data_IF_911461710935
#
_entry.id   IF_911461710935
#
_cell.length_a   1.000
_cell.length_b   1.000
_cell.length_c   1.000
_cell.angle_alpha   90.00
_cell.angle_beta   90.00
_cell.angle_gamma   90.00
#
_symmetry.space_group_name_H-M   'P 1'
#
loop_
_entity.id
_entity.type
_entity.pdbx_description
1 polymer ?
#
# COMPACT_ATOMS: atom_id res chain seq x y z
N UNK A 1 11.38 -29.21 9.68
CA UNK A 1 10.46 -29.03 10.52
C UNK A 1 9.51 -29.02 10.52
N UNK A 2 8.54 -29.83 10.76
CA UNK A 2 6.77 -29.63 10.26
C UNK A 2 6.34 -28.98 11.18
N UNK A 3 6.45 -27.46 11.68
CA UNK A 3 5.21 -26.76 11.94
C UNK A 3 3.90 -26.63 11.45
N UNK A 4 3.59 -27.87 11.86
CA UNK A 4 1.58 -27.65 12.41
C UNK A 4 1.10 -27.03 13.78
N UNK A 5 1.61 -25.88 13.93
CA UNK A 5 0.74 -25.97 15.59
C UNK A 5 -0.81 -25.67 15.62
N UNK A 6 -1.48 -26.88 16.36
CA UNK A 6 -2.65 -27.70 17.10
C UNK A 6 -3.92 -26.71 17.47
N UNK A 7 -3.64 -25.89 17.06
CA UNK A 7 -5.08 -24.76 17.93
C UNK A 7 -6.04 -25.00 16.63
N UNK A 8 -7.44 -25.74 17.20
CA UNK A 8 -8.43 -25.73 16.38
C UNK A 8 -8.99 -24.33 16.17
N UNK A 9 -9.77 -23.80 15.09
CA UNK A 9 -10.45 -22.61 15.14
C UNK A 9 -11.55 -23.01 14.76
N UNK A 10 -12.95 -22.77 15.26
CA UNK A 10 -13.95 -23.22 15.01
C UNK A 10 -14.93 -22.05 14.97
N UNK A 11 -15.96 -21.55 13.85
CA UNK A 11 -16.58 -20.31 13.49
C UNK A 11 -17.73 -20.93 12.53
N UNK A 12 -19.07 -20.02 12.76
CA UNK A 12 -20.15 -20.41 11.97
C UNK A 12 -20.10 -20.10 10.27
N UNK A 13 -20.32 -20.90 9.95
CA UNK A 13 -20.52 -20.29 8.20
C UNK A 13 -21.57 -21.07 7.62
N UNK A 14 -22.74 -19.92 6.76
CA UNK A 14 -23.73 -20.44 6.32
C UNK A 14 -23.29 -21.55 5.27
N UNK A 15 -24.27 -22.27 5.17
CA UNK A 15 -23.97 -24.04 4.30
C UNK A 15 -23.46 -23.89 2.99
N UNK A 16 -24.74 -22.76 1.99
CA UNK A 16 -24.62 -22.31 0.85
C UNK A 16 -22.98 -22.06 0.87
N UNK A 17 -22.35 -21.28 1.51
CA UNK A 17 -21.04 -20.52 1.04
C UNK A 17 -20.26 -21.63 1.88
N UNK A 18 -20.15 -22.92 2.51
CA UNK A 18 -19.38 -23.86 2.58
C UNK A 18 -19.48 -25.03 1.54
N UNK A 19 -20.96 -25.47 0.48
CA UNK A 19 -20.91 -26.20 -0.35
C UNK A 19 -19.86 -25.13 -1.75
N UNK A 20 -19.90 -23.64 -1.60
CA UNK A 20 -19.53 -23.27 -2.77
C UNK A 20 -17.74 -23.45 -2.57
N UNK A 21 -17.40 -22.80 -1.64
CA UNK A 21 -16.09 -23.46 -0.94
C UNK A 21 -15.59 -24.99 -1.20
N UNK A 22 -16.05 -25.61 -0.94
CA UNK A 22 -15.70 -27.41 -1.62
C UNK A 22 -15.63 -27.14 -3.24
N UNK A 23 -16.86 -26.89 -3.50
CA UNK A 23 -15.96 -26.70 -4.76
C UNK A 23 -15.11 -26.11 -5.42
N UNK A 24 -14.85 -25.09 -4.89
CA UNK A 24 -13.36 -24.36 -5.30
C UNK A 24 -12.48 -25.05 -5.18
N UNK A 25 -12.27 -25.75 -3.87
CA UNK A 25 -11.12 -26.78 -3.19
C UNK A 25 -11.42 -27.77 -4.20
N UNK A 26 -12.10 -28.45 -4.52
CA UNK A 26 -12.05 -29.68 -5.37
C UNK A 26 -11.34 -29.27 -6.90
N UNK A 27 -11.97 -28.24 -7.18
CA UNK A 27 -11.18 -27.65 -8.11
C UNK A 27 -9.72 -27.38 -8.43
N UNK A 28 -9.19 -27.27 -7.09
CA UNK A 28 -7.72 -26.92 -7.07
C UNK A 28 -6.92 -27.99 -6.56
N UNK A 29 -7.57 -29.63 -6.55
CA UNK A 29 -6.98 -30.42 -6.09
C UNK A 29 -6.55 -30.76 -4.24
N UNK A 30 -7.77 -29.61 -3.15
CA UNK A 30 -7.40 -28.98 -1.99
C UNK A 30 -8.75 -29.54 -1.53
N UNK A 31 -8.26 -29.80 0.13
CA UNK A 31 -9.56 -30.10 0.69
C UNK A 31 -9.65 -28.49 1.54
N UNK A 32 -10.87 -28.49 1.67
CA UNK A 32 -11.49 -27.01 2.90
C UNK A 32 -10.66 -26.49 3.75
N UNK A 33 -10.00 -27.14 4.31
CA UNK A 33 -8.99 -26.99 5.40
C UNK A 33 -7.64 -26.84 5.37
N UNK A 34 -6.98 -27.08 3.76
CA UNK A 34 -5.92 -26.55 3.03
C UNK A 34 -6.35 -25.09 2.25
N UNK A 35 -7.24 -25.05 1.55
CA UNK A 35 -8.22 -23.65 0.88
C UNK A 35 -8.09 -22.62 2.23
N UNK A 36 -8.83 -22.89 3.17
CA UNK A 36 -8.83 -21.70 4.32
C UNK A 36 -7.67 -21.41 4.76
N UNK A 37 -6.87 -22.55 5.42
CA UNK A 37 -4.82 -22.27 5.66
C UNK A 37 -4.23 -21.77 4.36
N UNK A 38 -4.40 -21.75 3.53
CA UNK A 38 -3.80 -20.93 2.25
C UNK A 38 -4.66 -20.00 2.21
N UNK A 39 -6.12 -19.60 2.28
CA UNK A 39 -6.31 -17.59 2.21
C UNK A 39 -6.31 -17.36 3.76
N UNK A 40 -6.02 -18.04 4.81
CA UNK A 40 -5.15 -17.08 6.01
C UNK A 40 -3.66 -16.95 5.62
N UNK A 41 -3.12 -17.65 5.02
CA UNK A 41 -1.36 -17.41 4.99
C UNK A 41 -1.33 -16.18 4.42
N UNK A 42 -2.18 -16.48 2.97
CA UNK A 42 -2.20 -15.25 1.66
C UNK A 42 -2.33 -14.02 2.44
N UNK A 43 -3.76 -14.29 3.45
CA UNK A 43 -3.86 -12.74 3.73
C UNK A 43 -2.64 -12.03 5.10
N UNK A 44 -2.37 -13.09 5.37
CA UNK A 44 -1.23 -12.35 6.79
C UNK A 44 -0.22 -12.23 6.00
N UNK A 45 -0.09 -12.59 4.65
CA UNK A 45 1.68 -12.34 3.60
C UNK A 45 1.08 -11.16 3.12
N UNK A 46 -0.08 -11.11 2.84
CA UNK A 46 -0.66 -9.45 1.95
C UNK A 46 -0.52 -8.60 2.97
N UNK A 47 -1.05 -8.71 3.70
CA UNK A 47 -0.91 -7.68 5.31
C UNK A 47 -0.22 -7.73 6.07
N UNK A 48 0.88 -8.38 5.69
CA UNK A 48 2.21 -8.65 6.66
C UNK A 48 2.81 -7.64 7.88
N UNK A 49 3.52 -8.30 9.12
CA UNK A 49 3.67 -7.83 9.76
C UNK A 49 3.09 -6.73 10.41
N UNK A 50 1.64 -6.40 10.86
CA UNK A 50 0.40 -5.38 11.83
C UNK A 50 1.61 -5.09 12.91
N UNK A 51 3.26 -5.21 13.16
CA UNK A 51 3.86 -4.54 13.84
C UNK A 51 4.81 -3.46 12.96
N UNK A 52 4.67 -3.56 12.06
CA UNK A 52 5.40 -2.98 10.87
C UNK A 52 5.11 -1.17 11.12
N UNK A 53 5.32 -0.31 11.50
CA UNK A 53 5.28 1.23 12.10
C UNK A 53 4.24 1.91 11.00
N UNK A 54 3.13 2.13 11.07
CA UNK A 54 2.04 2.78 10.43
C UNK A 54 2.69 4.19 9.34
N UNK A 55 2.64 3.62 8.10
CA UNK A 55 3.20 4.76 7.05
C UNK A 55 2.25 6.29 7.31
N UNK A 56 2.73 7.01 7.55
CA UNK A 56 2.40 8.17 7.51
C UNK A 56 1.54 8.81 6.19
N UNK A 57 0.78 8.86 6.34
CA UNK A 57 -0.17 8.74 4.83
C UNK A 57 -1.04 10.69 5.03
N UNK A 58 -1.31 10.93 4.11
CA UNK A 58 -1.92 12.26 4.15
C UNK A 58 -3.55 11.65 4.67
N UNK A 59 -3.57 12.96 5.53
CA UNK A 59 -5.58 13.04 6.30
C UNK A 59 -6.49 12.44 5.05
N UNK A 60 -6.41 12.55 3.84
CA UNK A 60 -7.45 12.82 2.85
C UNK A 60 -6.83 11.40 2.11
N UNK A 61 -8.13 10.11 2.09
CA UNK A 61 -8.14 9.26 1.48
C UNK A 61 -7.24 9.02 0.38
N UNK A 62 -8.10 10.00 -0.60
CA UNK A 62 -7.61 9.75 -1.88
C UNK A 62 -6.12 10.44 -2.54
N UNK A 63 -5.82 11.15 -1.76
CA UNK A 63 -3.96 11.70 -1.69
C UNK A 63 -3.18 10.27 -1.15
N UNK A 64 -3.59 9.44 0.37
CA UNK A 64 -3.36 8.75 0.42
C UNK A 64 -3.34 7.01 -0.46
N UNK A 65 -4.01 7.05 -1.20
CA UNK A 65 -3.98 5.92 -1.62
C UNK A 65 -3.78 6.48 -3.39
N UNK A 66 -3.31 7.65 -3.73
CA UNK A 66 -2.14 8.25 -4.80
C UNK A 66 -0.75 7.97 -4.97
N UNK A 67 -0.46 8.13 -3.33
CA UNK A 67 0.45 8.01 -2.82
C UNK A 67 1.03 6.58 -2.78
N UNK A 68 0.09 5.83 -2.05
CA UNK A 68 0.18 4.44 -2.38
C UNK A 68 0.85 3.39 -3.52
N UNK A 69 -0.12 3.88 -4.62
CA UNK A 69 0.46 3.64 -5.74
C UNK A 69 1.38 4.22 -6.15
N UNK A 70 1.96 5.73 -6.18
CA UNK A 70 3.19 6.12 -6.54
C UNK A 70 4.30 5.61 -5.96
N UNK A 71 4.45 4.85 -4.60
CA UNK A 71 5.12 4.43 -3.42
C UNK A 71 5.67 3.03 -4.31
N UNK A 72 4.64 2.07 -4.09
CA UNK A 72 4.81 1.06 -5.06
C UNK A 72 5.57 0.91 -6.00
N UNK A 73 4.91 1.82 -7.09
CA UNK A 73 5.78 1.92 -8.36
C UNK A 73 7.48 2.66 -8.73
N UNK A 74 7.11 3.83 -7.52
CA UNK A 74 8.56 4.28 -7.30
C UNK A 74 9.48 3.68 -6.13
N UNK A 75 9.08 2.13 -5.72
CA UNK A 75 9.49 1.29 -4.61
C UNK A 75 10.06 -0.17 -5.74
N UNK A 76 9.63 -0.49 -6.48
CA UNK A 76 9.62 -1.59 -7.60
C UNK A 76 11.36 -2.03 -7.36
N UNK A 77 11.37 -3.56 -7.85
CA UNK A 77 13.07 -3.88 -6.97
C UNK A 77 13.72 -3.59 -8.34
N UNK A 78 13.66 -3.43 -9.31
CA UNK A 78 14.61 -3.06 -10.91
C UNK A 78 15.13 -0.89 -10.41
N UNK A 79 14.68 -0.71 -9.78
CA UNK A 79 14.66 0.43 -10.22
C UNK A 79 16.14 1.09 -8.92
N UNK A 80 17.06 1.72 -9.15
CA UNK A 80 17.67 2.27 -8.92
C UNK A 80 17.70 3.98 -8.03
N UNK A 81 17.01 4.04 -8.26
CA UNK A 81 16.35 5.71 -7.91
C UNK A 81 14.51 5.27 -7.76
N UNK A 82 13.79 5.50 -6.68
CA UNK A 82 12.56 5.88 -6.24
C UNK A 82 11.84 6.89 -6.83
N UNK A 83 12.21 7.00 -8.32
CA UNK A 83 11.16 7.35 -9.12
C UNK A 83 10.25 7.42 -10.05
N UNK A 84 9.27 8.00 -10.53
CA UNK A 84 8.55 7.89 -11.36
C UNK A 84 7.72 8.64 -12.56
N UNK A 85 7.87 8.66 -13.77
CA UNK A 85 7.81 9.28 -15.05
C UNK A 85 6.45 10.05 -14.67
N UNK A 86 6.22 11.47 -15.05
CA UNK A 86 5.17 11.91 -14.61
C UNK A 86 4.02 11.62 -15.82
N UNK A 87 4.44 10.93 -16.82
CA UNK A 87 3.32 10.21 -17.59
C UNK A 87 3.07 9.19 -17.53
N UNK A 88 3.79 8.51 -16.76
CA UNK A 88 3.49 7.27 -15.86
C UNK A 88 2.70 7.25 -14.56
N UNK A 89 2.90 7.96 -14.03
CA UNK A 89 2.00 8.75 -12.82
C UNK A 89 0.71 8.92 -13.13
N UNK A 90 0.65 9.76 -14.23
CA UNK A 90 -0.82 10.50 -14.72
C UNK A 90 -1.45 9.11 -15.38
N UNK A 91 -0.98 8.44 -15.59
CA UNK A 91 -1.40 6.67 -16.73
C UNK A 91 -1.92 5.98 -15.83
N UNK A 92 -1.55 6.29 -13.97
CA UNK A 92 -1.74 5.28 -13.13
C UNK A 92 -2.64 5.57 -12.18
N UNK A 93 -3.17 7.17 -12.24
CA UNK A 93 -3.90 7.76 -11.06
C UNK A 93 -4.91 8.69 -11.69
N UNK A 94 -4.83 8.41 -12.74
CA UNK A 94 -6.31 8.90 -13.79
C UNK A 94 -7.39 8.20 -13.29
N UNK A 95 -8.86 8.43 -12.92
CA UNK A 95 -9.77 7.83 -13.00
C UNK A 95 -11.27 8.85 -13.53
N UNK A 96 -12.18 8.12 -13.65
CA UNK A 96 -13.05 9.27 -13.83
C UNK A 96 -13.47 10.22 -13.35
N UNK A 97 -13.05 10.58 -12.34
CA UNK A 97 -13.18 11.64 -10.89
C UNK A 97 -12.15 12.91 -11.36
N UNK A 98 -10.71 12.05 -11.91
CA UNK A 98 -9.49 13.07 -11.91
C UNK A 98 -8.82 12.61 -13.37
N UNK A 99 -9.30 13.45 -14.29
CA UNK A 99 -9.13 13.40 -15.89
C UNK A 99 -7.32 13.63 -15.90
N UNK A 100 -6.39 12.85 -16.62
CA UNK A 100 -5.01 12.85 -17.12
C UNK A 100 -4.31 14.28 -16.35
N UNK A 101 -5.15 15.26 -17.52
CA UNK A 101 -4.60 16.77 -17.35
C UNK A 101 -4.87 17.15 -15.83
N UNK A 102 -6.24 16.97 -14.93
CA UNK A 102 -6.14 17.33 -13.39
C UNK A 102 -5.17 16.47 -12.62
N UNK A 103 -4.46 15.32 -12.60
CA UNK A 103 -3.94 14.47 -11.86
C UNK A 103 -2.61 15.42 -11.42
N UNK A 104 -2.11 16.44 -12.00
CA UNK A 104 -0.40 17.16 -11.53
C UNK A 104 -1.03 18.00 -10.66
N UNK A 105 -2.54 18.87 -10.86
CA UNK A 105 -2.35 19.73 -10.11
C UNK A 105 -3.63 19.21 -8.72
N UNK A 106 -4.27 17.82 -8.92
CA UNK A 106 -5.29 17.77 -7.90
C UNK A 106 -4.88 16.72 -7.11
N UNK A 107 -3.52 16.05 -7.47
CA UNK A 107 -3.36 15.21 -6.92
C UNK A 107 -1.65 15.25 -6.37
N UNK A 108 -0.92 15.39 -7.57
CA UNK A 108 0.87 15.51 -7.25
C UNK A 108 1.44 17.24 -6.97
N UNK A 109 0.79 17.93 -7.12
CA UNK A 109 0.92 19.71 -6.12
C UNK A 109 0.58 19.22 -5.04
N UNK A 110 -0.72 18.44 -4.18
CA UNK A 110 -0.75 18.70 -3.29
C UNK A 110 0.05 17.70 -2.19
N UNK A 111 0.49 16.73 -3.15
CA UNK A 111 1.05 15.62 -2.54
C UNK A 111 2.59 16.16 -2.08
N UNK A 112 2.93 16.86 -3.08
CA UNK A 112 4.53 17.77 -2.82
C UNK A 112 4.11 19.14 -1.72
N UNK A 113 3.22 19.61 -1.89
CA UNK A 113 2.82 21.01 -0.69
C UNK A 113 2.79 20.03 0.46
N UNK A 114 2.31 19.05 1.10
CA UNK A 114 2.77 18.06 1.93
C UNK A 114 3.88 16.78 2.10
N UNK A 115 4.79 17.31 1.17
CA UNK A 115 6.23 16.75 1.47
C UNK A 115 6.48 15.45 1.13
N UNK A 116 5.18 14.95 0.46
CA UNK A 116 5.43 12.97 0.24
C UNK A 116 5.70 12.71 -0.89
N UNK A 117 6.23 13.79 -2.27
CA UNK A 117 6.49 13.75 -3.08
C UNK A 117 6.96 15.32 -3.55
N UNK A 118 8.54 14.94 -4.76
CA UNK A 118 9.01 16.35 -4.86
C UNK A 118 9.06 15.85 -6.44
N UNK A 119 8.40 17.21 -7.75
CA UNK A 119 8.26 17.08 -8.80
C UNK A 119 9.75 17.69 -9.63
N UNK A 120 10.46 16.89 -10.18
CA UNK A 120 11.79 17.85 -10.86
C UNK A 120 11.56 17.93 -12.09
N UNK A 121 11.87 19.01 -12.82
CA UNK A 121 12.18 18.65 -14.54
C UNK A 121 13.52 17.71 -14.92
N UNK A 122 13.45 16.97 -15.51
CA UNK A 122 14.53 16.67 -16.63
C UNK A 122 14.36 17.12 -17.59
N UNK A 123 16.09 16.85 -18.59
CA UNK A 123 16.17 17.07 -19.84
C UNK A 123 14.64 16.28 -20.93
N UNK A 124 14.51 15.36 -20.59
CA UNK A 124 13.79 15.04 -21.34
C UNK A 124 12.14 14.36 -21.09
N UNK A 125 11.97 14.46 -19.44
CA UNK A 125 10.51 14.26 -18.71
C UNK A 125 10.95 14.56 -17.35
N UNK A 126 9.50 15.31 -16.91
CA UNK A 126 9.42 15.52 -15.73
C UNK A 126 9.51 13.95 -14.75
N UNK A 127 10.46 14.00 -14.22
CA UNK A 127 10.14 12.73 -12.26
C UNK A 127 9.25 13.06 -11.56
N UNK A 128 8.59 12.57 -10.80
CA UNK A 128 8.26 12.80 -9.39
C UNK A 128 9.42 11.40 -8.49
N UNK A 129 9.70 12.26 -7.65
CA UNK A 129 10.60 11.61 -6.50
C UNK A 129 9.53 11.38 -5.60
N UNK A 130 9.38 10.30 -4.72
CA UNK A 130 8.39 9.72 -4.06
C UNK A 130 9.34 9.70 -2.97
N UNK A 131 8.91 10.15 -1.76
CA UNK A 131 9.23 10.39 -0.45
C UNK A 131 9.37 8.47 0.00
N UNK A 132 10.11 7.91 0.54
CA UNK A 132 9.70 6.80 1.03
C UNK A 132 8.96 7.17 2.56
N UNK A 133 7.87 6.27 2.50
CA UNK A 133 7.07 5.68 3.13
C UNK A 133 7.80 6.05 4.67
N UNK A 134 7.48 6.82 5.52
CA UNK A 134 8.19 7.33 7.00
C UNK A 134 7.10 6.31 7.68
N UNK A 135 7.39 5.19 8.43
CA UNK A 135 6.90 4.56 9.34
C UNK A 135 7.30 5.19 10.79
N UNK A 136 6.54 5.36 11.47
CA UNK A 136 6.47 6.30 13.05
C UNK A 136 6.19 5.16 13.68
N UNK A 137 7.29 3.91 13.99
CA UNK A 137 7.48 2.98 15.55
C UNK A 137 6.40 4.21 16.48
N UNK A 138 5.60 3.16 17.02
CA UNK A 138 4.42 3.45 17.95
C UNK A 138 5.04 4.67 19.15
N UNK A 139 6.59 4.95 19.00
CA UNK A 139 7.17 6.05 20.34
C UNK A 139 7.43 6.63 19.63
N UNK A 140 7.19 7.91 19.82
CA UNK A 140 7.95 9.33 20.03
C UNK A 140 6.98 10.59 18.52
N UNK A 141 6.16 10.87 18.86
CA UNK A 141 5.55 12.23 18.38
C UNK A 141 6.69 13.00 19.64
N UNK A 142 7.69 13.46 19.19
CA UNK A 142 8.47 14.43 19.40
C UNK A 142 8.38 15.57 18.96
N UNK A 143 7.09 16.89 19.07
CA UNK A 143 6.88 17.76 18.77
C UNK A 143 8.37 18.72 18.85
N UNK A 144 9.22 19.31 17.86
CA UNK A 144 10.07 20.01 17.54
C UNK A 144 9.25 21.34 17.85
N UNK A 145 9.40 21.35 19.28
CA UNK A 145 9.56 22.67 20.37
C UNK A 145 10.46 23.38 20.03
N UNK A 146 11.07 24.23 19.58
CA UNK A 146 11.66 25.77 19.17
C UNK A 146 12.99 25.57 19.97
N UNK A 147 14.05 26.07 19.02
CA UNK A 147 15.17 26.62 19.91
C UNK A 147 14.44 28.32 20.26
N UNK A 148 14.77 28.78 20.89
CA UNK A 148 15.12 30.21 21.44
C UNK A 148 15.10 30.48 22.86
N UNK A 149 16.72 30.72 23.54
CA UNK A 149 17.26 31.81 23.64
C UNK A 149 16.59 32.59 24.81
N UNK A 150 16.93 32.36 26.05
CA UNK A 150 17.87 33.74 26.94
C UNK A 150 18.03 33.15 28.25
#
# INVERSE_FOLDING_TARGET
>A
MDHNPSSRVSFGCPDDLLETLDEIAEREDKNRSEKLRELVQKEVEAKGDLDEPQPILPDNERLAEAYRLLHERASAPHKIKRRVKLETAKNKLYDNNTPKAAVLEEIIKPLESLGYASVEPGNQSVWIFVRPMRYTDGEDIVEPGEKALA
#
